data_IF_244608274465
#
_entry.id   IF_244608274465
#
_cell.length_a   1.000
_cell.length_b   1.000
_cell.length_c   1.000
_cell.angle_alpha   90.00
_cell.angle_beta   90.00
_cell.angle_gamma   90.00
#
_symmetry.space_group_name_H-M   'P 1'
#
loop_
_entity.id
_entity.type
_entity.pdbx_description
1 polymer ?
#
# COMPACT_ATOMS: atom_id res chain seq x y z
N UNK A 1 -6.01 -40.71 -24.17
CA UNK A 1 -6.82 -39.79 -22.84
C UNK A 1 -6.19 -38.54 -23.28
N UNK A 2 -7.28 -37.93 -23.17
CA UNK A 2 -8.00 -36.16 -22.83
C UNK A 2 -6.70 -35.76 -21.75
N UNK A 3 -5.61 -34.89 -21.51
CA UNK A 3 -5.50 -34.68 -20.51
C UNK A 3 -6.52 -33.41 -19.27
N UNK A 4 -6.51 -34.26 -18.05
CA UNK A 4 -7.36 -33.73 -16.84
C UNK A 4 -6.83 -31.79 -17.03
N UNK A 5 -8.26 -31.79 -16.62
CA UNK A 5 -8.03 -29.85 -15.77
C UNK A 5 -6.73 -29.77 -15.14
N UNK A 6 -6.50 -30.88 -14.15
CA UNK A 6 -5.03 -30.84 -13.32
C UNK A 6 -3.93 -30.82 -14.17
N UNK A 7 -3.55 -31.82 -15.16
CA UNK A 7 -2.43 -31.90 -16.20
C UNK A 7 -2.41 -30.63 -16.76
N UNK A 8 -3.60 -29.72 -17.00
CA UNK A 8 -3.30 -28.64 -18.21
C UNK A 8 -2.80 -27.31 -17.27
N UNK A 9 -3.41 -27.03 -15.94
CA UNK A 9 -2.75 -26.46 -15.12
C UNK A 9 -1.51 -26.30 -14.56
N UNK A 10 -1.15 -27.43 -14.22
CA UNK A 10 0.59 -27.90 -14.19
C UNK A 10 1.43 -27.75 -15.58
N UNK A 11 0.87 -27.98 -16.26
CA UNK A 11 1.32 -27.29 -17.65
C UNK A 11 1.69 -26.13 -18.04
N UNK A 12 0.96 -25.29 -17.79
CA UNK A 12 0.61 -24.29 -17.38
C UNK A 12 1.78 -23.28 -16.51
N UNK A 13 1.62 -23.81 -15.73
CA UNK A 13 2.65 -23.53 -14.34
C UNK A 13 4.01 -23.79 -14.35
N UNK A 14 4.09 -24.82 -15.85
CA UNK A 14 5.74 -25.12 -16.42
C UNK A 14 5.89 -23.98 -17.11
N UNK A 15 5.12 -23.63 -17.59
CA UNK A 15 5.97 -22.40 -19.05
C UNK A 15 6.72 -21.82 -18.15
N UNK A 16 7.69 -21.21 -18.83
CA UNK A 16 9.00 -19.81 -18.37
C UNK A 16 8.30 -18.26 -17.98
N UNK A 17 7.21 -17.66 -18.68
CA UNK A 17 6.66 -17.03 -18.33
C UNK A 17 5.86 -16.80 -16.85
N UNK A 18 5.08 -18.03 -16.89
CA UNK A 18 3.99 -18.78 -15.80
C UNK A 18 4.75 -18.66 -14.97
N UNK A 19 6.11 -19.05 -15.05
CA UNK A 19 7.01 -19.31 -13.50
C UNK A 19 7.33 -17.47 -13.07
N UNK A 20 7.97 -16.77 -14.01
CA UNK A 20 7.99 -15.40 -13.46
C UNK A 20 7.05 -15.04 -13.21
N UNK A 21 6.01 -14.70 -14.04
CA UNK A 21 4.57 -14.45 -13.16
C UNK A 21 4.33 -14.63 -11.50
N UNK A 22 4.16 -16.31 -11.94
CA UNK A 22 3.74 -16.66 -9.84
C UNK A 22 4.56 -16.27 -9.38
N UNK A 23 6.02 -15.72 -9.51
CA UNK A 23 7.19 -15.94 -8.46
C UNK A 23 7.14 -13.98 -8.20
N UNK A 24 6.51 -13.29 -8.98
CA UNK A 24 6.41 -11.97 -9.38
C UNK A 24 5.26 -11.79 -8.11
N UNK A 25 4.31 -12.26 -8.31
CA UNK A 25 3.03 -12.11 -7.89
C UNK A 25 2.90 -12.70 -6.26
N UNK A 26 3.40 -13.90 -6.04
CA UNK A 26 3.68 -13.87 -4.56
C UNK A 26 4.76 -13.24 -4.11
N UNK A 27 5.38 -12.24 -4.42
CA UNK A 27 5.76 -11.80 -3.55
C UNK A 27 5.51 -10.65 -3.34
N UNK A 28 4.96 -9.91 -4.49
CA UNK A 28 3.90 -9.00 -4.61
C UNK A 28 2.92 -9.33 -3.24
N UNK A 29 1.94 -10.22 -3.55
CA UNK A 29 0.60 -10.35 -2.71
C UNK A 29 1.66 -10.89 -1.18
N UNK A 30 2.38 -11.11 -1.32
CA UNK A 30 3.17 -10.96 0.44
C UNK A 30 3.34 -9.79 1.06
N UNK A 31 3.74 -9.12 0.31
CA UNK A 31 4.25 -7.36 0.34
C UNK A 31 2.66 -7.09 1.35
N UNK A 32 1.77 -7.04 0.00
CA UNK A 32 0.92 -6.25 0.42
C UNK A 32 0.16 -6.75 1.54
N UNK A 33 -0.05 -8.16 1.91
CA UNK A 33 -0.51 -8.99 3.33
C UNK A 33 0.10 -8.36 4.07
N UNK A 34 1.60 -7.73 4.07
CA UNK A 34 2.52 -7.10 5.25
C UNK A 34 1.68 -5.74 5.88
N UNK A 35 2.03 -5.08 4.67
CA UNK A 35 1.48 -3.89 4.60
C UNK A 35 0.30 -3.34 4.49
N UNK A 36 -0.76 -3.63 4.16
CA UNK A 36 -2.47 -3.59 4.50
C UNK A 36 -2.70 -4.53 5.00
N UNK A 37 -1.91 -5.27 6.20
CA UNK A 37 -3.26 -6.17 7.33
C UNK A 37 -3.96 -6.78 7.21
N UNK A 38 -4.55 -7.19 6.01
CA UNK A 38 -6.02 -7.63 5.27
C UNK A 38 -5.99 -9.12 6.16
N UNK A 39 -7.26 -9.93 5.66
CA UNK A 39 -7.97 -10.86 6.21
C UNK A 39 -6.95 -12.05 6.12
N UNK A 40 -5.76 -12.14 5.57
CA UNK A 40 -5.23 -13.58 5.29
C UNK A 40 -5.80 -13.75 3.78
N UNK A 41 -6.39 -13.23 2.89
CA UNK A 41 -6.78 -13.71 1.75
C UNK A 41 -5.10 -13.33 0.71
N UNK A 42 -4.84 -12.26 0.72
CA UNK A 42 -3.28 -11.93 -0.09
C UNK A 42 -2.44 -12.98 0.67
N UNK A 43 -2.46 -13.54 1.76
CA UNK A 43 -0.98 -14.46 2.12
C UNK A 43 -1.82 -15.50 1.80
N UNK A 44 -3.09 -16.40 1.91
CA UNK A 44 -3.13 -17.54 1.18
C UNK A 44 -3.37 -17.49 -0.14
N UNK A 45 -3.18 -16.36 -1.09
CA UNK A 45 -3.01 -16.33 -2.46
C UNK A 45 -1.32 -16.34 -2.58
N UNK A 46 -0.36 -15.76 -2.44
CA UNK A 46 1.36 -15.75 -1.67
C UNK A 46 1.36 -16.75 -1.66
N UNK A 47 1.04 -17.56 -0.87
CA UNK A 47 1.45 -19.18 -0.59
C UNK A 47 1.12 -20.28 -1.56
N UNK A 48 0.07 -19.98 -2.26
CA UNK A 48 -0.65 -20.44 -3.68
C UNK A 48 0.57 -20.32 -4.64
N UNK A 49 0.28 -19.04 -4.92
CA UNK A 49 1.67 -18.50 -6.12
C UNK A 49 3.27 -18.74 -5.83
N UNK A 50 3.70 -18.71 -4.74
CA UNK A 50 4.84 -19.61 -4.39
C UNK A 50 5.16 -20.98 -4.82
N UNK A 51 3.81 -21.37 -4.43
CA UNK A 51 4.20 -23.17 -4.74
C UNK A 51 4.35 -23.48 -5.97
N UNK A 52 3.02 -22.48 -7.28
CA UNK A 52 3.40 -22.80 -8.56
C UNK A 52 4.62 -22.40 -9.18
N UNK A 53 4.93 -21.18 -8.23
CA UNK A 53 6.66 -20.77 -8.85
C UNK A 53 7.10 -21.86 -8.59
N UNK A 54 7.23 -22.46 -7.01
CA UNK A 54 8.41 -23.67 -6.86
C UNK A 54 7.91 -24.87 -7.59
N UNK A 55 6.85 -25.08 -8.68
CA UNK A 55 6.88 -25.93 -9.48
C UNK A 55 7.24 -25.98 -10.84
N UNK A 56 7.39 -24.63 -11.30
CA UNK A 56 8.36 -23.81 -12.31
C UNK A 56 9.83 -24.00 -12.38
N UNK A 57 9.77 -23.55 -11.24
CA UNK A 57 11.27 -23.16 -10.91
C UNK A 57 12.54 -25.08 -10.51
N UNK A 58 11.25 -25.79 -10.56
CA UNK A 58 11.78 -27.26 -10.13
C UNK A 58 11.66 -27.92 -11.29
N UNK A 59 10.86 -27.76 -12.50
CA UNK A 59 10.93 -28.34 -13.45
C UNK A 59 11.65 -27.52 -14.73
N UNK A 60 11.91 -26.37 -14.64
CA UNK A 60 12.28 -25.58 -15.92
C UNK A 60 14.27 -26.08 -15.60
N UNK A 61 14.42 -25.77 -16.90
CA UNK A 61 16.38 -25.31 -16.54
C UNK A 61 16.20 -24.16 -16.01
N UNK A 62 16.65 -23.34 -14.92
CA UNK A 62 16.12 -22.20 -14.71
C UNK A 62 17.66 -21.44 -14.00
N UNK A 63 17.99 -20.45 -14.74
CA UNK A 63 19.03 -19.18 -14.51
C UNK A 63 18.88 -18.46 -13.16
N UNK A 64 19.29 -19.48 -11.87
CA UNK A 64 19.35 -18.57 -10.67
C UNK A 64 19.85 -17.38 -10.60
N UNK A 65 20.56 -16.67 -11.13
CA UNK A 65 21.48 -15.57 -11.14
C UNK A 65 20.27 -14.55 -11.21
N UNK A 66 19.27 -15.25 -12.65
CA UNK A 66 17.84 -13.80 -12.99
C UNK A 66 16.81 -14.26 -11.93
N UNK A 67 16.64 -15.31 -11.92
CA UNK A 67 15.40 -15.27 -10.22
C UNK A 67 16.15 -14.37 -9.32
N UNK A 68 17.60 -14.70 -8.99
CA UNK A 68 18.00 -13.44 -7.70
C UNK A 68 17.87 -12.06 -8.30
N UNK A 69 18.14 -11.96 -9.95
CA UNK A 69 17.52 -10.19 -10.25
C UNK A 69 16.07 -9.84 -10.25
N UNK A 70 15.07 -10.79 -10.31
CA UNK A 70 13.64 -10.82 -9.89
C UNK A 70 12.94 -10.30 -8.63
N UNK A 71 14.18 -11.04 -7.75
CA UNK A 71 14.02 -11.11 -5.96
C UNK A 71 14.58 -9.20 -5.80
N UNK A 72 15.56 -9.53 -6.18
CA UNK A 72 15.94 -7.89 -5.87
C UNK A 72 15.83 -6.85 -6.52
N UNK A 73 14.91 -6.86 -7.19
CA UNK A 73 14.25 -6.25 -8.24
C UNK A 73 13.11 -5.43 -7.26
N UNK A 74 12.14 -6.72 -6.97
CA UNK A 74 10.73 -6.48 -5.87
C UNK A 74 11.28 -5.74 -4.84
N UNK A 75 12.78 -6.19 -3.99
CA UNK A 75 12.67 -5.73 -2.91
C UNK A 75 13.63 -4.19 -2.80
N UNK A 76 14.01 -3.63 -4.18
CA UNK A 76 13.89 -2.55 -4.35
C UNK A 76 12.67 -1.84 -4.67
N UNK A 77 11.76 -2.40 -5.32
CA UNK A 77 10.30 -1.84 -5.24
C UNK A 77 9.59 -1.81 -3.62
N UNK A 78 10.10 -2.33 -3.08
CA UNK A 78 9.33 -2.30 -1.71
C UNK A 78 10.08 -1.67 -0.87
N UNK A 79 11.61 -1.39 -0.95
CA UNK A 79 12.35 -0.56 -0.27
C UNK A 79 11.40 1.15 -0.67
N UNK A 80 11.75 1.45 -2.07
CA UNK A 80 11.64 2.85 -2.65
C UNK A 80 9.66 2.81 -2.17
N UNK A 81 8.69 1.91 -2.03
CA UNK A 81 7.31 2.02 -1.50
C UNK A 81 7.80 2.76 -0.11
N UNK A 82 8.58 1.87 0.84
CA UNK A 82 8.74 2.13 2.34
C UNK A 82 9.09 3.90 2.46
N UNK A 83 9.63 4.21 1.33
CA UNK A 83 10.20 5.91 1.49
C UNK A 83 8.87 6.68 1.01
N UNK A 84 7.75 6.11 0.38
CA UNK A 84 7.11 6.77 -0.14
C UNK A 84 7.33 7.99 -1.61
N UNK A 85 7.87 7.11 -2.09
CA UNK A 85 8.54 7.97 -3.29
C UNK A 85 8.92 6.78 -4.13
N UNK A 86 8.56 6.68 -6.01
CA UNK A 86 9.36 5.94 -6.78
C UNK A 86 10.48 6.56 -7.00
N UNK A 87 11.81 6.36 -6.87
CA UNK A 87 12.77 6.84 -7.26
C UNK A 87 13.64 6.13 -8.09
N UNK A 88 14.98 6.23 -8.12
CA UNK A 88 15.79 5.51 -9.00
C UNK A 88 16.06 4.00 -8.90
N UNK A 89 15.70 3.80 -7.73
CA UNK A 89 15.64 1.66 -7.04
C UNK A 89 14.36 1.24 -8.02
N UNK A 90 13.48 1.82 -7.96
CA UNK A 90 12.14 1.20 -8.37
C UNK A 90 12.63 1.24 -10.26
N UNK A 91 13.28 2.57 -10.95
CA UNK A 91 13.75 2.02 -12.29
C UNK A 91 14.69 0.85 -12.23
N UNK A 92 15.88 0.46 -11.17
CA UNK A 92 16.92 -0.31 -11.60
C UNK A 92 15.41 -1.28 -11.14
N UNK A 93 14.67 -1.51 -10.47
CA UNK A 93 14.20 -2.87 -9.98
C UNK A 93 13.52 -2.97 -11.36
N UNK A 94 12.92 -2.49 -12.06
CA UNK A 94 12.51 -2.74 -13.42
C UNK A 94 13.06 -3.25 -14.32
N UNK A 95 14.00 -2.82 -14.45
CA UNK A 95 15.39 -2.92 -15.23
C UNK A 95 15.83 -4.49 -14.93
N UNK A 96 16.29 -4.82 -13.51
CA UNK A 96 16.56 -6.09 -12.91
C UNK A 96 15.28 -7.03 -13.43
N UNK A 97 13.85 -6.88 -13.20
CA UNK A 97 12.71 -7.48 -13.46
C UNK A 97 12.82 -7.86 -14.94
N UNK A 98 12.70 -6.85 -15.94
CA UNK A 98 12.59 -7.15 -16.87
C UNK A 98 13.90 -8.24 -17.80
N UNK A 99 15.31 -7.85 -17.08
CA UNK A 99 16.11 -8.75 -17.76
C UNK A 99 16.09 -9.81 -16.88
N UNK A 100 15.92 -10.51 -15.73
CA UNK A 100 15.49 -11.17 -14.70
C UNK A 100 14.28 -12.15 -15.56
N UNK A 101 13.34 -11.51 -15.97
CA UNK A 101 12.27 -12.51 -16.36
C UNK A 101 12.65 -12.29 -17.83
N UNK A 102 13.20 -11.69 -18.99
CA UNK A 102 13.46 -12.69 -20.51
C UNK A 102 14.50 -13.46 -20.39
N UNK A 103 15.49 -13.72 -18.79
CA UNK A 103 16.78 -14.64 -18.88
C UNK A 103 16.11 -15.50 -17.86
N UNK A 104 14.81 -15.59 -17.19
CA UNK A 104 14.70 -16.85 -16.23
C UNK A 104 15.39 -18.50 -16.58
N UNK A 105 15.06 -18.56 -17.50
CA UNK A 105 15.31 -19.87 -18.37
C UNK A 105 16.61 -19.82 -19.04
N UNK A 106 17.60 -20.30 -18.72
CA UNK A 106 19.14 -21.06 -19.67
C UNK A 106 18.47 -21.37 -20.86
N UNK A 107 19.45 -20.38 -21.53
CA UNK A 107 19.20 -19.67 -23.11
C UNK A 107 19.11 -20.83 -24.01
N UNK A 108 17.72 -21.53 -24.25
CA UNK A 108 17.51 -22.68 -25.32
C UNK A 108 16.53 -21.74 -25.89
N UNK A 109 16.67 -21.09 -27.37
CA UNK A 109 16.00 -20.61 -27.75
C UNK A 109 14.55 -21.12 -28.09
N UNK A 110 14.08 -22.46 -27.51
CA UNK A 110 13.05 -23.17 -27.61
C UNK A 110 12.04 -22.92 -25.89
N UNK A 111 12.96 -22.57 -25.34
CA UNK A 111 12.27 -21.78 -23.83
C UNK A 111 12.17 -20.71 -23.23
N UNK A 112 12.56 -20.17 -24.05
CA UNK A 112 12.28 -18.19 -23.82
C UNK A 112 11.11 -17.81 -24.01
N UNK A 113 11.11 -17.12 -22.37
CA UNK A 113 9.70 -16.77 -22.07
C UNK A 113 9.04 -15.69 -23.48
N UNK A 114 7.94 -15.51 -23.36
CA UNK A 114 7.27 -15.06 -24.36
C UNK A 114 7.30 -13.05 -23.46
N UNK A 115 8.21 -12.33 -24.40
CA UNK A 115 8.69 -10.99 -24.01
C UNK A 115 7.73 -10.21 -23.90
N UNK A 116 6.51 -9.89 -24.82
CA UNK A 116 5.65 -9.49 -24.03
C UNK A 116 4.04 -9.69 -23.08
N UNK A 117 4.84 -10.90 -22.57
CA UNK A 117 3.82 -11.42 -21.38
C UNK A 117 5.07 -10.71 -20.29
N UNK A 118 6.37 -10.94 -20.28
CA UNK A 118 7.41 -10.05 -19.58
C UNK A 118 7.33 -8.27 -19.05
N UNK A 119 7.06 -8.04 -20.37
CA UNK A 119 6.37 -6.70 -19.94
C UNK A 119 5.39 -5.97 -19.14
N UNK A 120 4.08 -7.08 -19.56
CA UNK A 120 2.65 -7.04 -18.81
C UNK A 120 3.29 -7.25 -17.44
N UNK A 121 3.66 -8.44 -17.35
CA UNK A 121 4.07 -8.46 -15.47
C UNK A 121 5.24 -7.37 -14.93
N UNK A 122 5.68 -7.04 -15.81
CA UNK A 122 6.67 -5.86 -15.10
C UNK A 122 5.81 -4.34 -15.12
N UNK A 123 5.08 -4.02 -15.94
CA UNK A 123 4.38 -3.09 -16.25
C UNK A 123 3.25 -3.13 -14.49
N UNK A 124 2.35 -4.52 -14.87
CA UNK A 124 1.60 -4.57 -13.81
C UNK A 124 2.01 -4.49 -12.42
N UNK A 125 3.34 -5.04 -12.36
CA UNK A 125 4.10 -4.57 -10.79
C UNK A 125 4.39 -3.51 -10.82
N UNK A 126 5.06 -2.44 -11.73
CA UNK A 126 5.02 -0.93 -11.32
C UNK A 126 3.97 -0.05 -11.24
N UNK A 127 2.66 -0.24 -11.79
CA UNK A 127 1.19 0.03 -11.35
C UNK A 127 1.01 -0.83 -10.33
N UNK A 128 1.16 -1.71 -9.72
CA UNK A 128 1.08 -2.14 -8.45
C UNK A 128 1.51 -1.31 -6.88
N UNK A 129 2.91 -0.90 -7.19
CA UNK A 129 3.71 -0.31 -5.96
C UNK A 129 3.26 0.93 -6.37
N UNK A 130 2.96 1.62 -7.56
CA UNK A 130 2.93 3.18 -7.49
C UNK A 130 1.94 3.29 -6.75
N UNK A 131 0.53 2.45 -7.27
CA UNK A 131 -0.83 2.95 -7.32
C UNK A 131 -1.22 2.33 -6.28
N UNK A 132 -1.61 1.29 -6.74
CA UNK A 132 -2.54 -0.16 -5.72
C UNK A 132 -2.11 0.09 -4.66
N UNK A 133 -0.97 -0.19 -4.01
CA UNK A 133 -0.07 -0.37 -2.99
C UNK A 133 -0.25 1.25 -2.06
N UNK A 134 -0.09 2.39 -2.71
CA UNK A 134 0.03 3.23 -1.80
C UNK A 134 -1.56 4.28 -1.59
N UNK A 135 -2.00 3.77 -2.48
CA UNK A 135 -3.59 4.43 -2.55
C UNK A 135 -3.87 3.52 -0.92
N UNK A 136 -4.29 2.27 -0.98
CA UNK A 136 -4.85 1.27 -0.26
C UNK A 136 -3.80 1.57 1.35
N UNK A 137 -2.97 1.77 1.27
CA UNK A 137 -1.77 2.33 3.22
C UNK A 137 -2.23 3.39 3.15
N UNK A 138 -2.42 4.65 2.31
CA UNK A 138 -2.92 5.82 2.56
C UNK A 138 -3.88 5.72 3.04
N UNK A 139 -5.02 5.08 2.50
CA UNK A 139 -6.62 5.22 2.86
C UNK A 139 -6.76 4.26 4.01
N UNK A 140 -5.86 3.66 4.95
CA UNK A 140 -5.79 2.85 6.06
C UNK A 140 -5.37 3.78 7.36
N UNK A 141 -4.22 4.84 6.87
CA UNK A 141 -3.84 5.55 7.96
C UNK A 141 -4.26 7.32 7.54
N UNK A 142 -5.01 7.60 7.04
CA UNK A 142 -6.12 8.77 7.04
C UNK A 142 -7.09 8.50 8.00
N UNK A 143 -6.78 9.25 8.70
CA UNK A 143 -7.57 9.52 9.96
C UNK A 143 -9.01 10.10 9.14
N UNK A 144 -10.14 9.11 9.28
CA UNK A 144 -11.35 9.61 8.66
C UNK A 144 -11.70 11.05 9.13
N UNK A 145 -11.39 12.33 9.08
CA UNK A 145 -11.54 13.23 9.51
C UNK A 145 -13.14 13.96 8.43
N UNK A 146 -13.60 12.92 7.94
CA UNK A 146 -14.87 12.48 7.53
C UNK A 146 -16.24 13.04 8.35
N UNK A 147 -16.49 14.13 7.76
CA UNK A 147 -17.78 15.34 8.58
C UNK A 147 -18.19 16.02 9.43
N UNK A 148 -16.44 16.35 9.94
CA UNK A 148 -16.93 17.66 11.21
C UNK A 148 -16.11 18.65 10.56
N UNK A 149 -15.84 18.89 9.23
CA UNK A 149 -14.93 20.10 8.30
C UNK A 149 -15.73 21.16 8.45
N UNK A 150 -17.30 20.69 8.19
CA UNK A 150 -18.29 21.54 8.73
C UNK A 150 -18.11 22.41 9.50
N UNK A 151 -17.22 22.22 10.87
CA UNK A 151 -17.41 22.87 12.29
C UNK A 151 -16.32 24.03 12.23
N UNK A 152 -15.74 24.01 11.62
CA UNK A 152 -14.20 25.20 11.46
C UNK A 152 -15.05 26.25 10.85
N UNK A 153 -14.68 27.48 11.44
CA UNK A 153 -15.67 28.45 11.06
C UNK A 153 -16.86 29.19 12.23
N UNK A 154 -16.62 27.91 13.01
CA UNK A 154 -18.05 28.04 13.58
C UNK A 154 -18.08 28.52 15.10
N UNK A 155 -18.50 29.84 15.64
CA UNK A 155 -18.72 30.02 16.88
C UNK A 155 -19.31 29.28 17.79
N UNK A 156 -18.79 28.40 19.07
CA UNK A 156 -19.09 28.02 19.87
C UNK A 156 -18.58 28.67 21.65
N UNK A 157 -19.34 27.99 22.63
CA UNK A 157 -18.89 28.20 23.87
C UNK A 157 -17.99 27.23 24.65
N UNK A 158 -17.22 27.81 25.50
CA UNK A 158 -16.55 26.71 26.52
C UNK A 158 -17.19 26.70 27.60
N UNK A 159 -17.41 25.26 27.94
CA UNK A 159 -18.37 24.79 29.22
C UNK A 159 -17.24 24.49 30.14
N UNK A 160 -15.83 24.57 29.98
CA UNK A 160 -14.68 24.37 31.28
C UNK A 160 -13.68 25.01 30.64
N UNK A 161 -12.66 25.80 31.44
CA UNK A 161 -11.53 26.08 31.55
C UNK A 161 -10.74 25.38 30.64
N UNK A 162 -10.29 25.91 29.39
CA UNK A 162 -8.67 25.32 29.46
C UNK A 162 -7.19 25.14 29.64
N UNK A 163 -6.81 24.05 29.49
CA UNK A 163 -5.62 23.94 30.31
C UNK A 163 -4.66 22.28 29.98
N UNK A 164 -4.46 22.41 28.98
CA UNK A 164 -4.54 23.34 27.03
C UNK A 164 -6.43 22.26 26.54
N UNK A 165 -6.93 21.46 27.18
CA UNK A 165 -8.02 20.35 27.10
C UNK A 165 -9.00 21.23 27.79
N UNK A 166 -10.32 20.97 26.83
CA UNK A 166 -11.71 22.05 28.00
C UNK A 166 -12.59 21.26 27.12
N UNK A 167 -13.87 21.57 27.42
CA UNK A 167 -15.00 21.38 26.51
C UNK A 167 -15.63 22.63 25.73
N UNK A 168 -15.98 22.45 25.28
CA UNK A 168 -16.68 23.73 23.86
C UNK A 168 -17.83 23.47 23.41
N UNK A 169 -19.10 23.95 23.40
CA UNK A 169 -20.53 23.78 23.15
C UNK A 169 -20.19 24.41 21.96
N UNK A 170 -20.47 23.44 20.72
CA UNK A 170 -21.04 24.24 18.84
C UNK A 170 -21.93 23.52 18.62
N UNK A 171 -23.13 24.09 17.64
CA UNK A 171 -23.88 23.26 17.09
C UNK A 171 -24.79 22.88 18.35
N UNK A 172 -25.15 23.30 19.17
CA UNK A 172 -25.50 22.58 20.56
C UNK A 172 -25.67 20.95 20.58
N UNK A 173 -23.89 20.68 20.57
CA UNK A 173 -23.17 19.79 20.62
C UNK A 173 -21.94 19.80 21.73
N UNK A 174 -21.59 19.05 22.68
CA UNK A 174 -20.47 19.06 23.50
C UNK A 174 -19.50 18.43 22.92
N UNK A 175 -18.45 19.08 22.63
CA UNK A 175 -16.66 18.95 21.99
C UNK A 175 -16.30 18.79 22.83
N UNK A 176 -14.95 17.92 22.96
CA UNK A 176 -13.81 18.03 23.35
C UNK A 176 -12.90 19.12 22.64
N UNK A 177 -12.29 20.15 23.21
CA UNK A 177 -11.75 21.62 22.75
C UNK A 177 -10.28 21.40 23.02
N UNK A 178 -9.37 21.96 22.22
CA UNK A 178 -7.96 22.07 22.58
C UNK A 178 -7.46 23.60 22.11
N UNK A 179 -7.09 24.45 23.24
CA UNK A 179 -6.68 25.58 23.21
C UNK A 179 -4.88 25.85 23.30
N UNK A 180 -4.43 26.90 22.64
CA UNK A 180 -3.21 27.09 22.54
C UNK A 180 -3.03 27.34 24.63
N UNK A 181 -1.94 26.73 25.54
CA UNK A 181 -1.59 26.69 26.43
C UNK A 181 -1.98 28.80 27.09
N UNK A 182 -1.57 29.79 25.94
CA UNK A 182 -1.54 30.95 26.65
C UNK A 182 -3.12 31.67 26.32
N UNK A 183 -3.78 31.22 25.51
CA UNK A 183 -5.32 31.47 25.28
C UNK A 183 -5.93 32.12 26.14
N UNK A 184 -5.54 31.37 28.02
CA UNK A 184 -6.42 31.95 28.56
C UNK A 184 -8.26 31.56 28.89
N UNK A 185 -8.55 31.02 28.04
CA UNK A 185 -9.69 30.48 27.75
C UNK A 185 -10.66 30.08 29.33
N UNK A 186 -11.50 30.85 29.78
CA UNK A 186 -12.44 30.49 30.52
C UNK A 186 -13.91 29.83 30.51
N UNK A 187 -14.42 29.34 31.26
CA UNK A 187 -15.86 28.95 31.36
C UNK A 187 -16.57 29.86 30.80
N UNK A 188 -17.47 30.18 29.78
CA UNK A 188 -18.31 31.12 29.16
C UNK A 188 -18.19 31.67 28.18
N UNK A 189 -16.77 31.58 27.76
CA UNK A 189 -16.16 32.79 26.71
C UNK A 189 -16.65 31.94 25.40
N UNK A 190 -16.73 33.14 24.67
CA UNK A 190 -17.13 32.61 22.89
C UNK A 190 -15.65 32.06 22.47
N UNK A 191 -15.88 31.11 21.60
CA UNK A 191 -14.69 30.91 21.10
C UNK A 191 -14.77 30.26 19.51
N UNK A 192 -13.70 30.55 19.11
CA UNK A 192 -14.42 29.76 17.34
C UNK A 192 -13.14 28.50 16.79
N UNK A 193 -14.13 27.74 16.49
CA UNK A 193 -13.42 26.21 16.06
C UNK A 193 -12.58 26.81 14.75
N UNK A 194 -11.11 26.19 15.05
CA UNK A 194 -9.77 26.65 13.82
C UNK A 194 -9.41 25.28 13.47
N UNK A 195 -9.66 24.21 14.25
CA UNK A 195 -9.27 23.04 13.40
C UNK A 195 -10.16 21.90 13.64
N UNK A 196 -9.89 20.77 13.73
CA UNK A 196 -10.66 19.23 13.81
C UNK A 196 -9.28 18.80 13.70
N UNK A 197 -9.59 17.75 14.69
CA UNK A 197 -8.22 16.61 14.92
C UNK A 197 -9.09 15.60 15.51
N UNK A 198 -9.34 15.11 14.32
CA UNK A 198 -10.26 13.28 15.08
C UNK A 198 -11.49 13.58 15.89
N UNK A 199 -11.73 13.44 16.95
CA UNK A 199 -13.20 14.04 18.02
C UNK A 199 -12.67 14.96 18.80
N UNK A 200 -11.32 16.06 18.52
CA UNK A 200 -11.01 17.23 19.31
C UNK A 200 -11.41 18.40 18.31
N UNK A 201 -11.98 19.34 18.39
CA UNK A 201 -11.74 20.78 18.16
C UNK A 201 -10.64 21.45 18.26
N UNK A 202 -9.92 22.27 17.43
CA UNK A 202 -8.94 23.26 17.92
C UNK A 202 -9.62 24.68 18.23
N UNK A 203 -9.35 24.81 19.27
CA UNK A 203 -10.19 26.28 19.36
C UNK A 203 -9.31 27.49 19.70
N UNK A 204 -9.69 28.78 19.61
CA UNK A 204 -8.97 29.76 19.72
C UNK A 204 -10.50 30.79 20.54
N UNK A 205 -9.67 32.15 21.04
CA UNK A 205 -10.57 32.75 22.01
C UNK A 205 -11.21 33.67 20.49
N UNK A 206 -13.02 33.49 20.49
CA UNK A 206 -13.62 34.72 19.44
C UNK A 206 -13.50 35.79 19.60
N UNK A 207 -12.47 36.43 18.38
CA UNK A 207 -12.47 37.75 18.45
C UNK A 207 -13.22 38.33 18.51
N UNK A 208 -12.98 39.21 19.72
CA UNK A 208 -14.38 40.65 20.37
C UNK A 208 -14.48 41.47 19.28
N UNK A 209 -15.48 41.99 19.26
CA UNK A 209 -15.97 42.94 18.53
C UNK A 209 -16.36 43.86 19.29
#
# INVERSE_FOLDING_TARGET
>A
LKPGLWDRFLRLASEPEATFFFLVAAIAAATFEFYAAGVGVSAAASVLAFLLAGYGLATLPISWPSVGAVVVGLLLYTWDFQRNRLGWRSVLGTILLLVGGLTITDARPQMAPVWWIVIIVVAGTALFYGVALTTIVRSRFSTATIGREYLIGKGGRAETAFDPEGIVVVDEARWRGRAHREAGIEPGDAVEVTGVDGIVLDVEPAAGD
#
